data_IF_409106035494
#
_entry.id   IF_409106035494
#
_cell.length_a   1.000
_cell.length_b   1.000
_cell.length_c   1.000
_cell.angle_alpha   90.00
_cell.angle_beta   90.00
_cell.angle_gamma   90.00
#
_symmetry.space_group_name_H-M   'P 1'
#
loop_
_entity.id
_entity.type
_entity.pdbx_description
1 polymer ?
#
# COMPACT_ATOMS: atom_id res chain seq x y z
N UNK A 1 1.54 -13.82 -10.34
CA UNK A 1 1.51 -12.93 -9.18
C UNK A 1 1.38 -11.35 -9.85
N UNK A 2 0.60 -10.66 -9.50
CA UNK A 2 1.10 -9.12 -10.12
C UNK A 2 1.83 -8.48 -8.75
N UNK A 3 3.03 -7.95 -9.58
CA UNK A 3 3.87 -7.41 -8.28
C UNK A 3 4.62 -5.91 -9.08
N UNK A 4 4.38 -4.67 -7.78
CA UNK A 4 4.72 -3.71 -8.46
C UNK A 4 5.68 -3.05 -8.03
N UNK A 5 6.74 -2.20 -8.84
CA UNK A 5 7.54 -1.57 -8.33
C UNK A 5 7.40 -0.45 -7.07
N UNK A 6 8.24 -1.06 -6.01
CA UNK A 6 8.16 -0.42 -4.94
C UNK A 6 8.45 0.95 -4.58
N UNK A 7 8.22 1.96 -4.36
CA UNK A 7 8.86 3.54 -3.86
C UNK A 7 9.58 3.51 -2.39
N UNK A 8 10.51 3.41 -2.01
CA UNK A 8 11.16 3.95 -1.38
C UNK A 8 10.61 5.27 -0.50
N UNK A 9 10.63 4.97 0.43
CA UNK A 9 9.91 5.79 1.62
C UNK A 9 11.25 7.04 1.89
N UNK A 10 11.34 8.19 1.72
CA UNK A 10 12.70 9.12 2.74
C UNK A 10 11.81 9.68 3.59
N UNK A 11 12.65 9.97 4.44
CA UNK A 11 12.58 11.03 5.64
C UNK A 11 12.05 12.42 4.88
N UNK A 12 10.76 12.12 5.82
CA UNK A 12 10.14 13.72 5.45
C UNK A 12 9.93 14.34 6.80
N UNK A 13 9.59 15.74 6.83
CA UNK A 13 9.23 16.46 8.18
C UNK A 13 8.21 17.00 8.86
N UNK A 14 7.37 16.45 7.47
CA UNK A 14 5.76 16.79 7.54
C UNK A 14 4.74 15.93 8.50
N UNK A 15 5.14 14.94 8.42
CA UNK A 15 4.13 13.53 8.74
C UNK A 15 5.09 12.66 9.45
N UNK A 16 4.49 11.98 10.60
CA UNK A 16 5.30 10.86 11.04
C UNK A 16 5.24 9.39 9.97
N UNK A 17 6.47 9.34 9.45
CA UNK A 17 7.02 8.12 9.08
C UNK A 17 8.04 7.11 10.11
N UNK A 18 7.31 5.87 9.65
CA UNK A 18 7.92 4.80 10.08
C UNK A 18 7.89 3.44 9.89
N UNK A 19 8.08 2.64 10.64
CA UNK A 19 7.67 1.41 9.73
C UNK A 19 7.37 0.10 10.66
N UNK A 20 6.86 -0.77 10.28
CA UNK A 20 6.54 -1.89 11.38
C UNK A 20 6.48 -3.65 11.13
N UNK A 21 7.00 -3.96 11.51
CA UNK A 21 6.96 -5.72 11.70
C UNK A 21 5.24 -6.24 10.86
N UNK A 22 5.33 -6.75 9.82
CA UNK A 22 3.88 -7.44 9.21
C UNK A 22 4.40 -9.00 9.33
N UNK A 23 3.35 -9.60 9.72
CA UNK A 23 3.55 -11.39 9.37
C UNK A 23 2.70 -11.48 8.36
N UNK A 24 1.52 -10.95 7.55
CA UNK A 24 1.21 -11.55 6.59
C UNK A 24 1.98 -11.23 5.03
N UNK A 25 2.97 -10.39 5.34
CA UNK A 25 3.78 -10.02 4.08
C UNK A 25 5.59 -10.07 4.73
N UNK A 26 5.33 -10.91 5.96
CA UNK A 26 7.16 -11.49 6.35
C UNK A 26 7.78 -10.36 6.22
N UNK A 27 7.64 -9.33 6.06
CA UNK A 27 8.58 -8.08 5.92
C UNK A 27 8.31 -6.61 6.77
N UNK A 28 9.22 -5.97 7.26
CA UNK A 28 8.78 -4.58 7.84
C UNK A 28 7.86 -3.11 6.86
N UNK A 29 6.43 -3.23 7.04
CA UNK A 29 6.23 -2.38 6.27
C UNK A 29 6.61 -0.83 6.68
N UNK A 30 6.48 0.00 5.43
CA UNK A 30 6.88 1.31 5.86
C UNK A 30 5.23 2.02 5.84
N UNK A 31 5.31 3.14 6.72
CA UNK A 31 4.03 4.00 6.53
C UNK A 31 4.43 5.55 6.61
N UNK A 32 4.09 6.41 5.51
CA UNK A 32 4.19 7.96 5.74
C UNK A 32 3.59 9.04 6.58
N UNK A 33 2.30 8.27 7.39
CA UNK A 33 1.25 9.10 7.68
C UNK A 33 0.82 8.20 8.81
N UNK A 34 0.19 9.05 9.84
CA UNK A 34 -0.39 8.25 11.00
C UNK A 34 -1.89 7.48 10.41
N UNK A 35 -2.56 8.38 9.29
CA UNK A 35 -3.55 7.65 8.95
C UNK A 35 -3.07 5.66 7.64
N UNK A 36 -2.47 6.04 7.58
CA UNK A 36 -1.55 4.93 6.66
C UNK A 36 -1.13 4.03 7.41
N UNK A 37 -0.65 4.48 8.88
CA UNK A 37 -0.12 3.28 9.68
C UNK A 37 -1.65 2.43 10.17
N UNK A 38 -2.80 3.71 10.75
CA UNK A 38 -3.85 2.83 10.96
C UNK A 38 -4.76 1.88 9.99
N UNK A 39 -4.22 2.34 8.55
CA UNK A 39 -4.64 1.56 7.77
C UNK A 39 -4.41 0.06 7.63
N UNK A 40 -2.88 -0.04 7.43
CA UNK A 40 -2.25 -1.15 7.22
C UNK A 40 -2.47 -2.43 8.47
N UNK A 41 -2.65 -1.39 9.60
CA UNK A 41 -2.87 -2.36 10.94
C UNK A 41 -4.20 -2.97 10.94
N UNK A 42 -5.37 -1.90 10.29
CA UNK A 42 -6.79 -2.88 9.44
C UNK A 42 -6.52 -3.78 8.77
N UNK A 43 -5.39 -3.71 7.84
CA UNK A 43 -5.01 -4.93 6.86
C UNK A 43 -4.52 -5.93 6.88
N UNK A 44 -3.72 -5.86 8.40
CA UNK A 44 -2.75 -6.88 9.44
C UNK A 44 -3.90 -7.93 9.70
N UNK A 45 -4.74 -7.44 10.53
CA UNK A 45 -5.73 -7.76 11.24
C UNK A 45 -6.76 -8.38 10.73
N UNK A 46 -7.35 -8.57 9.45
CA UNK A 46 -8.32 -8.56 8.54
C UNK A 46 -7.77 -9.77 7.83
N UNK A 47 -8.96 -11.64 8.01
CA UNK A 47 -8.31 -12.39 7.54
C UNK A 47 -8.33 -12.35 6.35
N UNK A 48 -9.50 -11.81 5.57
CA UNK A 48 -9.82 -11.85 4.30
C UNK A 48 -8.66 -11.34 3.43
N UNK A 49 -7.81 -10.78 3.95
CA UNK A 49 -6.12 -10.20 3.26
C UNK A 49 -5.43 -10.62 2.86
N UNK A 50 -4.89 -11.48 1.93
CA UNK A 50 -3.58 -12.67 1.52
C UNK A 50 -2.58 -11.36 2.09
N UNK A 51 -2.15 -10.83 1.61
CA UNK A 51 -0.93 -9.69 1.64
C UNK A 51 -1.12 -8.26 0.87
N UNK A 52 -0.76 -7.65 1.55
CA UNK A 52 -0.63 -6.28 0.96
C UNK A 52 0.62 -5.48 0.72
N UNK A 53 0.84 -4.47 -0.35
CA UNK A 53 2.33 -3.47 -0.66
C UNK A 53 1.84 -2.42 -0.20
N UNK A 54 2.97 -1.76 0.22
CA UNK A 54 3.28 -0.38 0.63
C UNK A 54 3.59 0.10 -0.73
N UNK A 55 3.38 1.91 -1.30
CA UNK A 55 3.98 2.54 -1.84
C UNK A 55 4.04 1.76 -3.42
N UNK A 56 3.13 1.14 -4.08
CA UNK A 56 2.90 0.39 -5.37
C UNK A 56 2.93 1.56 -6.21
N UNK A 57 3.93 1.12 -7.56
CA UNK A 57 3.95 2.30 -8.43
C UNK A 57 3.58 1.94 -9.81
N UNK A 58 2.76 2.73 -10.63
CA UNK A 58 1.88 2.15 -11.79
C UNK A 58 2.33 3.14 -13.03
N UNK A 59 2.54 2.39 -13.89
CA UNK A 59 2.83 3.61 -14.92
C UNK A 59 1.37 3.49 -15.60
N UNK A 60 1.13 4.91 -15.93
CA UNK A 60 -0.13 5.57 -16.77
C UNK A 60 0.20 6.42 -17.64
N UNK A 61 -0.35 5.96 -19.02
CA UNK A 61 -0.49 6.70 -19.68
C UNK A 61 -1.64 7.93 -19.47
N UNK A 62 -0.81 9.42 -19.62
CA UNK A 62 -2.04 10.35 -20.08
C UNK A 62 -1.35 11.68 -20.61
N UNK A 63 -2.16 11.83 -22.43
CA UNK A 63 -2.05 13.13 -23.13
C UNK A 63 -0.49 12.50 -23.73
N UNK A 64 -0.68 11.25 -24.07
CA UNK A 64 1.04 11.09 -25.03
C UNK A 64 1.67 11.27 -23.93
N UNK A 65 2.19 11.01 -22.47
CA UNK A 65 3.27 10.99 -21.83
C UNK A 65 2.90 10.06 -20.51
N UNK A 66 4.31 9.22 -20.50
CA UNK A 66 4.22 8.16 -19.29
C UNK A 66 4.64 8.21 -18.02
N UNK A 67 3.93 8.19 -16.78
CA UNK A 67 3.82 9.10 -16.05
C UNK A 67 3.53 7.60 -15.25
N UNK A 68 4.67 8.09 -13.60
CA UNK A 68 4.91 6.87 -12.67
C UNK A 68 3.25 7.71 -11.63
N UNK A 69 2.38 6.69 -11.03
CA UNK A 69 1.72 6.96 -10.28
C UNK A 69 2.07 6.28 -9.04
N UNK A 70 2.64 6.89 -7.91
CA UNK A 70 2.57 5.98 -6.70
C UNK A 70 0.86 5.79 -5.86
N UNK A 71 0.80 4.64 -5.60
CA UNK A 71 -0.81 4.29 -4.93
C UNK A 71 -0.21 4.25 -3.25
N UNK A 72 -1.10 4.69 -2.24
CA UNK A 72 -0.82 4.27 -0.75
C UNK A 72 -0.17 2.69 -0.57
N UNK A 73 -1.30 2.25 -1.14
CA UNK A 73 -1.23 0.49 -1.27
C UNK A 73 -2.05 -0.17 -2.12
N UNK A 74 -1.05 -1.72 -2.39
CA UNK A 74 -2.09 -2.38 -3.13
C UNK A 74 -2.72 -3.84 -2.25
N UNK A 75 -3.63 -4.26 -1.94
CA UNK A 75 -4.39 -5.24 -1.36
C UNK A 75 -4.53 -6.63 -2.22
N UNK A 76 -4.15 -7.65 -1.52
CA UNK A 76 -4.52 -8.43 -2.36
C UNK A 76 -5.19 -9.65 -1.13
N UNK A 77 -6.30 -9.74 -1.49
CA UNK A 77 -7.71 -10.33 -1.13
C UNK A 77 -7.44 -12.10 -1.52
N UNK A 78 -7.61 -12.98 -0.37
CA UNK A 78 -7.75 -14.42 -0.26
C UNK A 78 -8.48 -14.82 -1.24
N UNK A 79 -8.71 -15.68 -2.45
CA UNK A 79 -9.72 -16.16 -3.41
C UNK A 79 -11.02 -16.34 -2.41
N UNK A 80 -11.21 -16.38 -1.11
CA UNK A 80 -12.61 -16.77 -1.17
C UNK A 80 -13.42 -15.53 -0.39
N UNK A 81 -12.53 -15.15 -0.24
CA UNK A 81 -13.10 -13.05 0.51
C UNK A 81 -13.75 -12.64 -0.52
N UNK A 82 -14.59 -13.14 -1.57
CA UNK A 82 -15.86 -12.12 -2.35
C UNK A 82 -15.16 -10.98 -2.87
N UNK A 83 -13.96 -10.63 -2.48
CA UNK A 83 -12.95 -9.25 -2.93
C UNK A 83 -12.41 -9.08 -3.64
N UNK A 84 -12.40 -8.02 -4.82
CA UNK A 84 -11.07 -7.81 -5.85
C UNK A 84 -10.00 -7.53 -5.32
N UNK A 85 -8.98 -7.91 -5.26
CA UNK A 85 -7.36 -6.73 -5.52
C UNK A 85 -7.84 -5.58 -5.83
N UNK A 86 -7.25 -4.79 -4.76
CA UNK A 86 -7.70 -3.15 -4.71
C UNK A 86 -6.57 -2.56 -4.34
N UNK A 87 -6.53 -1.22 -5.28
CA UNK A 87 -5.18 -0.08 -5.49
C UNK A 87 -6.38 0.50 -4.23
N UNK A 88 -5.53 1.41 -3.21
CA UNK A 88 -5.73 2.58 -1.77
C UNK A 88 -5.32 3.81 -1.93
N UNK A 89 -5.91 5.03 -2.27
CA UNK A 89 -5.53 5.93 -1.44
C UNK A 89 -5.99 6.52 -0.38
N UNK A 90 -5.01 6.61 0.55
CA UNK A 90 -5.30 7.24 1.60
C UNK A 90 -5.53 8.32 2.13
N UNK A 91 -6.42 9.32 2.22
CA UNK A 91 -7.05 10.70 2.62
C UNK A 91 -7.69 11.18 3.71
N UNK A 92 -7.09 12.27 4.35
CA UNK A 92 -8.28 12.69 5.52
C UNK A 92 -9.51 13.27 4.40
N UNK A 93 -10.51 12.97 5.54
CA UNK A 93 -12.10 13.82 5.11
C UNK A 93 -11.63 15.26 5.14
#
# INVERSE_FOLDING_TARGET
MISFPQRQIKKNYRSITGHFPSVKNNKSVAYESKLEKAFFLTLEFDDTVESYQEQPQISIEFKERVKTYSADCYVLYTSDSNKKNTLVEVKYT
#
